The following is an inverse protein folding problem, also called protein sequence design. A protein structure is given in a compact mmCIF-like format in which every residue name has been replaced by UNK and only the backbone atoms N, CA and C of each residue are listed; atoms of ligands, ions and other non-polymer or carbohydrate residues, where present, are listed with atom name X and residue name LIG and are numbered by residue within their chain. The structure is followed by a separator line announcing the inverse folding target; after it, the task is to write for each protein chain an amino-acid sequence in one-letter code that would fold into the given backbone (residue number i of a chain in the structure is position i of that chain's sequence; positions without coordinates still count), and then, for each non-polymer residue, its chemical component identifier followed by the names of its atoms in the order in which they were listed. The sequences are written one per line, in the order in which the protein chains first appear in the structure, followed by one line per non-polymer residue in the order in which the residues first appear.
data_IF_815963930582
#
_entry.id   IF_815963930582
#
_cell.length_a   1.000
_cell.length_b   1.000
_cell.length_c   1.000
_cell.angle_alpha   90.00
_cell.angle_beta   90.00
_cell.angle_gamma   90.00
#
_symmetry.space_group_name_H-M   'P 1'
#
loop_
_entity.id
_entity.type
_entity.pdbx_description
1 polymer ?
#
# COMPACT_ATOMS: atom_id res chain seq x y z
N UNK A 1 -25.94 42.43 53.88
CA UNK A 1 -24.61 42.59 53.49
C UNK A 1 -23.54 41.57 54.20
N UNK A 2 -23.30 40.74 53.12
CA UNK A 2 -22.99 40.50 51.98
C UNK A 2 -22.84 39.41 51.02
N UNK A 3 -22.89 39.31 49.95
CA UNK A 3 -23.02 38.24 48.97
C UNK A 3 -21.52 37.69 49.12
N UNK A 4 -21.08 36.05 48.48
CA UNK A 4 -20.28 35.40 48.21
C UNK A 4 -20.88 34.57 47.42
N UNK A 5 -20.63 34.52 46.27
CA UNK A 5 -20.04 34.15 44.73
C UNK A 5 -19.72 32.08 44.97
N UNK A 6 -20.52 32.01 43.72
CA UNK A 6 -20.10 30.48 42.86
C UNK A 6 -18.84 31.35 41.84
N UNK A 7 -17.82 30.01 42.38
CA UNK A 7 -16.67 29.71 41.30
C UNK A 7 -16.31 28.60 41.23
N UNK A 8 -17.21 27.68 39.74
CA UNK A 8 -16.68 26.53 39.44
C UNK A 8 -15.59 26.40 39.56
N UNK A 9 -14.10 25.48 39.00
CA UNK A 9 -13.00 25.31 38.65
C UNK A 9 -13.62 24.28 37.92
N UNK A 10 -14.07 24.38 36.58
CA UNK A 10 -13.98 24.47 35.12
C UNK A 10 -12.36 23.36 35.24
N UNK A 11 -11.72 22.39 34.95
CA UNK A 11 -10.68 22.20 34.71
C UNK A 11 -11.03 22.04 33.27
N UNK A 12 -9.75 23.24 32.91
CA UNK A 12 -9.67 22.93 31.13
C UNK A 12 -9.11 22.24 31.13
N UNK A 13 -9.80 21.38 30.28
CA UNK A 13 -9.61 20.26 29.42
C UNK A 13 -8.26 19.96 28.70
N UNK A 14 -7.01 19.50 28.79
CA UNK A 14 -5.78 19.36 28.17
C UNK A 14 -6.19 19.68 26.65
N UNK A 15 -5.42 20.80 26.09
CA UNK A 15 -5.49 20.64 24.56
C UNK A 15 -4.66 19.71 24.06
N UNK A 16 -5.40 18.96 22.57
CA UNK A 16 -5.06 18.19 22.29
C UNK A 16 -3.66 18.92 21.85
N UNK A 17 -2.67 18.30 22.32
CA UNK A 17 -1.29 17.91 21.43
C UNK A 17 -0.99 17.94 20.25
N UNK A 18 -0.55 18.94 19.18
CA UNK A 18 -0.49 18.60 18.02
C UNK A 18 0.38 17.22 17.46
N UNK A 19 -0.69 16.91 16.16
CA UNK A 19 0.52 15.56 15.94
C UNK A 19 1.37 15.89 15.10
N UNK A 20 2.48 15.78 15.68
CA UNK A 20 3.48 16.06 15.30
C UNK A 20 4.65 15.38 13.52
N UNK A 21 4.04 13.68 14.03
CA UNK A 21 4.27 13.13 12.96
C UNK A 21 3.36 13.05 11.57
N UNK A 22 1.98 13.63 12.25
CA UNK A 22 0.75 14.04 11.05
C UNK A 22 1.28 15.08 10.25
N UNK A 23 1.59 16.10 11.07
CA UNK A 23 2.14 17.31 10.23
C UNK A 23 3.31 17.19 9.44
N UNK A 24 4.73 16.40 10.19
CA UNK A 24 5.58 16.03 8.91
C UNK A 24 4.60 15.22 8.28
N UNK A 25 4.46 14.29 8.32
CA UNK A 25 3.79 13.37 6.96
C UNK A 25 2.91 14.26 5.76
N UNK A 26 2.03 15.24 6.61
CA UNK A 26 1.66 16.35 5.15
C UNK A 26 2.39 17.35 4.37
N UNK A 27 3.43 17.45 5.17
CA UNK A 27 4.26 18.28 4.97
C UNK A 27 5.12 17.57 3.52
N UNK A 28 5.71 16.58 3.88
CA UNK A 28 6.51 15.31 2.90
C UNK A 28 5.39 15.35 1.72
N UNK A 29 3.78 14.47 1.94
CA UNK A 29 3.51 14.15 1.11
C UNK A 29 2.10 15.20 0.27
N UNK A 30 1.65 15.64 0.72
CA UNK A 30 0.03 16.46 0.69
C UNK A 30 0.37 17.32 -0.74
N UNK A 31 -0.29 17.28 -1.69
CA UNK A 31 -0.24 17.63 -2.79
C UNK A 31 0.96 17.19 -3.76
N UNK A 32 1.63 16.06 -3.33
CA UNK A 32 3.36 15.50 -4.02
C UNK A 32 2.28 14.50 -4.66
N UNK A 33 3.37 14.11 -6.24
CA UNK A 33 3.23 13.04 -7.09
C UNK A 33 4.02 12.09 -5.93
N UNK A 34 3.57 10.73 -6.04
CA UNK A 34 4.56 9.64 -5.65
C UNK A 34 4.10 8.74 -6.35
N UNK A 35 5.37 7.64 -5.98
CA UNK A 35 4.90 6.13 -7.08
C UNK A 35 4.22 5.15 -6.14
N UNK A 36 4.09 4.32 -6.44
CA UNK A 36 3.33 3.51 -5.55
C UNK A 36 4.54 1.85 -6.07
N UNK A 37 5.24 1.46 -5.19
CA UNK A 37 5.80 0.41 -5.20
C UNK A 37 5.00 -0.75 -5.33
N UNK A 38 5.33 -1.71 -6.65
CA UNK A 38 4.45 -2.44 -7.28
C UNK A 38 3.50 -2.19 -7.95
N UNK A 39 3.19 -0.70 -7.93
CA UNK A 39 2.14 -0.12 -8.51
C UNK A 39 0.84 -0.32 -8.08
N UNK A 40 0.99 -0.85 -7.04
CA UNK A 40 -0.28 -1.54 -6.16
C UNK A 40 -0.58 -2.87 -5.21
N UNK A 41 -1.43 -3.25 -4.71
CA UNK A 41 -2.53 -2.82 -5.66
C UNK A 41 -3.72 -1.92 -4.51
N UNK A 42 -4.42 -0.99 -5.41
CA UNK A 42 -5.06 0.08 -4.63
C UNK A 42 -6.41 -0.45 -4.51
N UNK A 43 -7.36 0.09 -3.73
CA UNK A 43 -8.64 -0.21 -3.34
C UNK A 43 -9.59 0.80 -3.77
N UNK A 44 -10.59 0.78 -4.28
CA UNK A 44 -11.24 1.32 -4.81
C UNK A 44 -13.06 1.51 -4.27
N UNK A 45 -13.26 1.66 -3.46
CA UNK A 45 -15.02 1.82 -3.12
C UNK A 45 -15.62 2.21 -4.14
N UNK A 46 -16.75 1.40 -4.73
CA UNK A 46 -17.66 1.44 -5.83
C UNK A 46 -18.58 2.23 -5.48
N UNK A 47 -19.72 2.45 -5.97
CA UNK A 47 -21.63 3.01 -5.72
C UNK A 47 -21.64 2.36 -5.11
N UNK A 48 -21.68 0.73 -4.72
CA UNK A 48 -22.69 -0.10 -4.41
C UNK A 48 -21.38 -0.23 -2.78
N UNK A 49 -21.79 -0.37 -2.17
CA UNK A 49 -21.09 -0.03 -0.83
C UNK A 49 -20.41 -1.65 -0.57
N UNK A 50 -21.08 -2.65 -1.18
CA UNK A 50 -20.54 -3.85 -0.70
C UNK A 50 -19.97 -3.98 -2.08
N UNK A 51 -19.30 -3.80 -2.66
CA UNK A 51 -18.46 -4.00 -3.92
C UNK A 51 -16.86 -2.85 -4.21
N UNK A 52 -16.07 -3.29 -4.27
CA UNK A 52 -14.78 -2.91 -4.58
C UNK A 52 -13.68 -3.36 -5.75
N UNK A 53 -13.32 -2.09 -6.29
CA UNK A 53 -12.19 -2.24 -7.20
C UNK A 53 -10.54 -2.57 -6.68
N UNK A 54 -9.71 -3.64 -6.97
CA UNK A 54 -8.37 -3.41 -7.14
C UNK A 54 -7.65 -3.36 -8.30
N UNK A 55 -6.73 -2.15 -8.18
CA UNK A 55 -6.53 -1.21 -9.20
C UNK A 55 -4.91 -0.84 -8.93
N UNK A 56 -4.63 -1.28 -10.15
CA UNK A 56 -2.68 -0.40 -10.64
C UNK A 56 -2.43 0.27 -11.25
N UNK A 57 -1.02 0.59 -11.13
CA UNK A 57 -1.09 1.76 -11.54
C UNK A 57 0.21 1.58 -12.57
N UNK A 58 0.87 1.69 -13.64
CA UNK A 58 2.40 1.69 -13.70
C UNK A 58 3.00 1.66 -12.45
N UNK A 59 4.65 0.72 -12.56
CA UNK A 59 5.43 1.34 -11.60
C UNK A 59 6.20 2.69 -11.93
N UNK A 60 6.14 3.14 -13.40
CA UNK A 60 6.38 4.13 -13.61
C UNK A 60 6.01 5.42 -13.63
N UNK A 61 4.49 5.23 -13.40
CA UNK A 61 3.28 6.44 -12.96
C UNK A 61 3.00 6.78 -11.61
N UNK A 62 2.33 7.94 -11.55
CA UNK A 62 2.75 8.43 -10.54
C UNK A 62 1.08 8.19 -9.47
N UNK A 63 0.76 8.62 -8.47
CA UNK A 63 -0.17 8.98 -7.83
C UNK A 63 -0.35 10.20 -6.94
N UNK A 64 -1.09 11.14 -7.11
CA UNK A 64 -1.22 12.44 -6.50
C UNK A 64 -2.21 12.01 -4.86
N UNK A 65 -1.06 12.66 -3.94
CA UNK A 65 -1.79 12.63 -2.46
C UNK A 65 -2.29 13.68 -2.52
N UNK A 66 -3.84 13.99 -2.23
CA UNK A 66 -4.90 14.56 -2.04
C UNK A 66 -5.19 15.05 -0.28
N UNK A 67 -4.97 14.13 0.11
CA UNK A 67 -5.14 14.40 1.86
C UNK A 67 -4.21 13.08 2.56
N UNK A 68 -3.69 13.67 3.75
CA UNK A 68 -3.27 12.59 4.79
C UNK A 68 -3.73 13.00 6.35
N UNK A 69 -4.52 12.38 6.67
CA UNK A 69 -5.39 12.70 7.88
C UNK A 69 -4.91 11.09 9.35
N UNK A 70 -5.37 11.49 10.43
CA UNK A 70 -4.91 10.91 11.13
C UNK A 70 -6.46 10.29 11.20
N UNK A 71 -7.51 9.41 11.61
CA UNK A 71 -8.30 8.79 11.96
C UNK A 71 -8.76 8.98 13.68
N UNK A 72 -9.93 9.32 14.17
CA UNK A 72 -10.08 9.10 14.90
C UNK A 72 -10.89 7.94 15.93
N UNK A 73 -10.56 6.34 16.38
CA UNK A 73 -10.86 5.83 16.89
C UNK A 73 -10.11 4.66 16.26
N UNK A 74 -10.81 3.60 16.65
CA UNK A 74 -10.67 2.09 15.98
C UNK A 74 -10.91 1.89 14.88
N UNK A 75 -10.04 1.28 13.97
CA UNK A 75 -10.20 0.94 12.33
C UNK A 75 -9.41 -0.43 11.86
N UNK A 76 -10.35 -1.49 11.30
CA UNK A 76 -9.58 -2.32 10.51
C UNK A 76 -8.85 -1.61 9.36
N UNK A 77 -7.17 -2.19 9.37
CA UNK A 77 -6.15 -2.12 8.22
C UNK A 77 -5.51 -3.31 8.24
N UNK A 78 -5.78 -3.32 6.84
CA UNK A 78 -4.59 -4.34 6.32
C UNK A 78 -3.20 -3.71 6.47
N UNK A 79 -1.82 -4.87 6.84
CA UNK A 79 -0.93 -4.22 7.05
C UNK A 79 -0.06 -4.54 5.68
N UNK A 80 -0.73 -5.56 4.99
CA UNK A 80 0.18 -5.50 3.52
C UNK A 80 -1.23 -5.77 2.55
N UNK A 81 -1.15 -4.97 1.49
CA UNK A 81 -2.08 -5.06 0.24
C UNK A 81 -1.74 -5.99 -0.52
N UNK A 82 -0.23 -6.62 -1.05
CA UNK A 82 -0.60 -7.10 -2.23
C UNK A 82 -0.99 -8.27 -2.34
N UNK A 83 -1.61 -9.41 -1.28
CA UNK A 83 -1.97 -10.69 -1.67
C UNK A 83 -3.96 -10.83 -1.05
N UNK A 84 -3.79 -9.88 -0.29
CA UNK A 84 -5.53 -9.80 0.07
C UNK A 84 -5.55 -10.90 1.18
N UNK A 85 -4.29 -11.84 1.43
CA UNK A 85 -4.95 -13.11 1.99
C UNK A 85 -4.66 -12.64 3.63
N UNK A 86 -3.92 -11.48 3.96
CA UNK A 86 -3.63 -10.84 5.85
C UNK A 86 -5.07 -10.22 5.95
N UNK A 87 -5.72 -10.99 7.01
CA UNK A 87 -6.79 -10.09 7.61
C UNK A 87 -6.09 -8.81 7.92
N UNK A 88 -7.69 -7.97 8.08
CA UNK A 88 -7.01 -6.85 9.02
C UNK A 88 -7.17 -6.69 10.07
N UNK A 89 -6.62 -6.25 10.58
CA UNK A 89 -6.12 -5.99 12.49
C UNK A 89 -6.92 -4.89 12.70
N UNK A 90 -7.62 -4.21 14.03
CA UNK A 90 -7.60 -3.53 14.43
C UNK A 90 -6.57 -1.99 14.72
N UNK A 91 -6.48 -0.98 14.59
CA UNK A 91 -5.34 -0.21 14.80
C UNK A 91 -6.51 1.34 14.78
N UNK A 92 -5.69 1.46 16.37
CA UNK A 92 -6.24 2.90 17.25
C UNK A 92 -5.68 3.63 16.38
N UNK A 93 -6.44 4.84 15.87
CA UNK A 93 -6.30 6.32 15.01
C UNK A 93 -5.38 6.01 14.12
N UNK A 94 -5.42 4.82 13.36
CA UNK A 94 -4.51 4.96 11.74
C UNK A 94 -4.78 6.08 11.11
N UNK A 95 -3.39 6.18 9.84
CA UNK A 95 -3.27 6.82 8.99
C UNK A 95 -4.32 6.69 7.69
N UNK A 96 -4.64 7.78 7.27
CA UNK A 96 -5.66 7.62 6.16
C UNK A 96 -5.34 8.68 4.92
N UNK A 97 -4.85 8.24 4.20
CA UNK A 97 -4.28 8.23 2.53
C UNK A 97 -5.81 9.02 1.60
N UNK A 98 -5.78 9.73 1.10
CA UNK A 98 -6.39 10.06 -0.26
C UNK A 98 -5.94 10.24 -1.34
N UNK A 99 -5.94 9.32 -2.77
CA UNK A 99 -4.96 9.81 -3.55
C UNK A 99 -5.51 8.99 -4.75
N UNK A 100 -5.24 10.70 -6.27
CA UNK A 100 -5.61 10.09 -7.00
C UNK A 100 -5.11 9.59 -7.86
N UNK A 101 -5.70 9.19 -8.72
CA UNK A 101 -5.49 8.23 -9.57
C UNK A 101 -5.27 8.55 -10.77
N UNK A 102 -3.82 8.41 -11.63
CA UNK A 102 -3.26 8.44 -13.02
C UNK A 102 -4.63 8.12 -14.28
N UNK A 103 -4.47 8.93 -15.77
CA UNK A 103 -5.48 8.11 -16.42
C UNK A 103 -5.29 7.00 -17.15
N UNK A 104 -4.15 6.37 -16.84
CA UNK A 104 -3.55 4.83 -17.39
C UNK A 104 -3.90 3.99 -16.12
N UNK A 105 -4.12 4.13 -14.94
CA UNK A 105 -4.63 2.80 -14.45
C UNK A 105 -4.95 1.68 -14.88
N UNK A 106 -4.94 0.64 -14.34
CA UNK A 106 -5.57 -0.81 -14.52
C UNK A 106 -6.64 -0.90 -13.71
N UNK A 107 -7.62 -1.87 -13.65
CA UNK A 107 -8.55 -2.23 -13.16
C UNK A 107 -8.37 -4.06 -12.85
N UNK A 108 -7.54 -4.54 -11.81
CA UNK A 108 -7.45 -5.67 -12.06
C UNK A 108 -8.65 -6.99 -11.39
N UNK A 109 -8.76 -6.53 -9.97
CA UNK A 109 -9.67 -7.29 -10.10
C UNK A 109 -10.91 -6.41 -9.27
N UNK A 110 -12.59 -7.33 -9.16
CA UNK A 110 -13.43 -6.95 -8.64
C UNK A 110 -13.84 -7.92 -7.62
N UNK A 111 -14.50 -7.20 -6.51
CA UNK A 111 -14.80 -8.09 -5.35
C UNK A 111 -15.96 -7.31 -4.55
N UNK A 112 -17.37 -8.17 -4.91
CA UNK A 112 -18.47 -7.75 -4.43
C UNK A 112 -19.12 -8.62 -3.98
N UNK A 113 -20.44 -8.65 -2.73
CA UNK A 113 -21.39 -8.88 -2.08
C UNK A 113 -22.52 -8.65 -2.51
N UNK A 114 -23.97 -9.28 -2.84
CA UNK A 114 -24.85 -8.93 -3.41
C UNK A 114 -25.49 -9.14 -4.23
N UNK A 115 -26.85 -9.06 -4.66
CA UNK A 115 -27.43 -9.25 -6.27
C UNK A 115 -27.41 -7.54 -7.17
N UNK A 116 -26.53 -7.05 -6.96
CA UNK A 116 -26.29 -5.46 -7.68
C UNK A 116 -24.91 -6.48 -8.66
N UNK A 117 -25.47 -6.07 -9.95
CA UNK A 117 -24.00 -6.69 -10.77
C UNK A 117 -23.13 -5.40 -10.76
N UNK A 118 -22.29 -5.92 -10.37
CA UNK A 118 -20.57 -4.73 -10.81
C UNK A 118 -19.41 -4.99 -11.61
N UNK A 119 -19.54 -4.52 -12.94
CA UNK A 119 -18.74 -4.25 -13.48
C UNK A 119 -17.44 -3.50 -13.64
N UNK A 120 -16.54 -3.92 -14.93
CA UNK A 120 -14.76 -3.44 -14.08
C UNK A 120 -15.15 -2.25 -15.41
N UNK A 121 -16.36 -1.59 -15.84
CA UNK A 121 -16.38 0.21 -16.28
C UNK A 121 -17.04 0.62 -15.10
N UNK A 122 -17.26 0.07 -14.12
CA UNK A 122 -17.49 0.37 -12.88
C UNK A 122 -16.44 1.32 -12.14
N UNK A 123 -15.39 0.08 -12.25
CA UNK A 123 -14.30 0.28 -11.54
C UNK A 123 -13.60 1.63 -12.52
N UNK A 124 -13.45 1.20 -13.69
CA UNK A 124 -12.75 2.36 -14.30
C UNK A 124 -13.19 3.15 -14.37
N UNK A 125 -14.68 4.20 -13.54
CA UNK A 125 -14.79 5.58 -13.33
C UNK A 125 -14.21 6.00 -12.66
N UNK A 126 -12.99 5.39 -11.31
CA UNK A 126 -12.57 5.11 -10.07
C UNK A 126 -11.62 6.35 -10.46
N UNK A 127 -11.90 7.53 -9.48
CA UNK A 127 -10.15 8.66 -10.04
C UNK A 127 -9.82 8.97 -8.71
N UNK A 128 -10.11 8.52 -7.52
CA UNK A 128 -9.79 8.74 -6.10
C UNK A 128 -9.62 7.43 -5.43
N UNK A 129 -8.74 7.27 -4.62
CA UNK A 129 -9.14 5.52 -3.70
C UNK A 129 -8.73 6.36 -2.27
N UNK A 130 -8.92 5.66 -1.44
CA UNK A 130 -8.56 5.78 -0.18
C UNK A 130 -7.37 4.77 0.44
N UNK A 131 -6.81 5.04 1.13
CA UNK A 131 -5.68 3.76 1.72
C UNK A 131 -5.55 4.06 3.20
N UNK A 132 -5.60 2.88 4.08
CA UNK A 132 -5.48 3.05 5.34
C UNK A 132 -3.79 2.56 5.66
N UNK A 133 -3.21 2.86 6.63
CA UNK A 133 -1.92 2.38 7.06
C UNK A 133 -2.01 2.66 8.50
N UNK A 134 -0.86 2.07 9.04
CA UNK A 134 -0.83 1.49 10.66
C UNK A 134 -0.49 2.79 11.40
N UNK A 135 0.75 3.54 10.65
CA UNK A 135 1.87 4.89 11.19
C UNK A 135 2.52 4.98 10.05
N UNK A 136 3.39 6.11 9.96
CA UNK A 136 3.99 6.75 9.54
C UNK A 136 5.16 5.77 8.48
N UNK A 137 5.64 4.96 8.97
CA UNK A 137 6.71 3.90 8.80
C UNK A 137 5.97 3.05 7.54
N UNK A 138 4.88 2.61 7.90
CA UNK A 138 3.84 1.45 7.13
C UNK A 138 3.41 2.38 6.03
N UNK A 139 2.94 3.55 5.79
CA UNK A 139 2.55 4.30 4.78
C UNK A 139 4.23 4.70 3.61
N UNK A 140 5.30 5.00 4.67
CA UNK A 140 6.42 5.25 4.05
C UNK A 140 7.14 3.69 3.01
N UNK A 141 6.86 2.86 3.65
CA UNK A 141 6.88 1.57 2.99
C UNK A 141 6.74 1.12 1.52
N UNK A 142 5.04 1.81 1.86
CA UNK A 142 4.67 1.67 0.28
C UNK A 142 5.02 2.66 -1.18
N UNK A 143 4.87 4.01 -0.61
CA UNK A 143 5.65 4.80 -1.80
C UNK A 143 6.88 5.11 -1.72
N UNK A 144 7.08 5.70 -2.77
CA UNK A 144 8.57 6.57 -3.17
C UNK A 144 8.41 8.03 -3.78
N UNK A 145 9.06 8.66 -3.08
CA UNK A 145 8.86 9.98 -3.85
C UNK A 145 10.04 10.76 -5.13
N UNK A 146 10.79 9.34 -4.98
CA UNK A 146 11.54 9.71 -6.59
C UNK A 146 11.30 8.27 -7.28
N UNK A 147 11.29 8.48 -8.90
CA UNK A 147 10.82 7.58 -10.01
C UNK A 147 12.15 6.68 -9.72
N UNK A 148 11.54 5.29 -10.08
CA UNK A 148 12.83 4.56 -10.46
C UNK A 148 14.08 4.79 -10.72
N UNK A 149 14.72 4.25 -10.73
CA UNK A 149 16.21 4.86 -11.60
C UNK A 149 16.66 4.28 -12.47
N UNK A 150 17.09 4.53 -13.72
CA UNK A 150 17.60 3.90 -15.11
C UNK A 150 18.07 2.56 -14.98
N UNK A 151 18.50 2.20 -13.76
CA UNK A 151 19.17 0.92 -13.96
C UNK A 151 18.11 -0.28 -13.33
N UNK A 152 17.24 0.27 -12.73
CA UNK A 152 15.36 -0.25 -12.03
C UNK A 152 14.92 -0.54 -13.30
N UNK A 153 14.91 0.56 -14.16
CA UNK A 153 13.86 0.43 -15.39
C UNK A 153 14.51 -0.35 -16.36
N UNK A 154 15.47 -0.26 -16.54
CA UNK A 154 16.37 -1.54 -17.67
C UNK A 154 16.19 -2.89 -16.98
N UNK A 155 16.62 -3.16 -16.04
CA UNK A 155 15.95 -4.75 -15.07
C UNK A 155 14.61 -4.81 -15.23
N UNK A 156 13.53 -3.82 -14.91
CA UNK A 156 12.29 -4.43 -15.11
C UNK A 156 11.68 -4.63 -16.20
N UNK A 157 12.26 -4.14 -17.35
CA UNK A 157 11.76 -4.40 -18.65
C UNK A 157 11.61 -5.33 -19.53
N UNK A 158 12.03 -6.37 -19.09
CA UNK A 158 11.63 -7.80 -19.38
C UNK A 158 10.53 -8.39 -18.85
N UNK A 159 9.62 -7.55 -17.87
CA UNK A 159 8.51 -8.30 -16.93
C UNK A 159 7.60 -7.38 -17.88
N UNK A 160 7.76 -6.66 -17.59
CA UNK A 160 6.87 -5.22 -18.28
C UNK A 160 6.44 -5.66 -20.35
N UNK A 161 7.63 -6.42 -20.64
CA UNK A 161 7.18 -6.83 -22.04
C UNK A 161 7.91 -7.82 -22.29
N UNK A 162 6.77 -9.10 -21.85
CA UNK A 162 7.28 -10.67 -21.64
C UNK A 162 7.78 -11.04 -23.43
N UNK A 163 8.70 -11.85 -22.74
CA UNK A 163 9.38 -12.64 -24.29
C UNK A 163 9.32 -13.72 -24.16
N UNK A 164 8.74 -14.71 -24.87
CA UNK A 164 7.73 -15.87 -24.71
C UNK A 164 9.14 -17.07 -24.68
N UNK A 165 10.34 -16.29 -25.34
CA UNK A 165 11.65 -17.30 -25.99
C UNK A 165 12.78 -16.76 -24.81
N UNK A 166 12.03 -15.84 -23.69
CA UNK A 166 13.39 -15.20 -22.90
C UNK A 166 12.60 -14.77 -21.49
N UNK A 167 12.10 -15.83 -20.71
CA UNK A 167 10.74 -15.25 -19.84
C UNK A 167 11.98 -14.11 -18.90
N UNK A 168 11.02 -13.87 -18.38
CA UNK A 168 12.04 -12.57 -17.33
C UNK A 168 12.08 -13.74 -16.05
N UNK A 169 13.08 -13.16 -15.19
CA UNK A 169 13.77 -14.27 -14.19
C UNK A 169 14.24 -13.14 -13.11
N UNK A 170 13.80 -13.08 -11.57
CA UNK A 170 14.34 -12.37 -10.67
C UNK A 170 15.16 -12.50 -9.95
N UNK A 171 16.19 -14.12 -10.77
CA UNK A 171 17.75 -14.22 -10.32
C UNK A 171 18.24 -12.86 -10.36
N UNK A 172 18.71 -12.53 -9.59
CA UNK A 172 19.91 -11.20 -9.65
C UNK A 172 19.42 -10.03 -9.39
N UNK A 173 18.02 -9.60 -9.35
CA UNK A 173 17.21 -8.42 -8.79
C UNK A 173 17.77 -8.15 -7.87
N UNK A 174 17.75 -6.71 -7.37
CA UNK A 174 17.90 -6.14 -5.75
C UNK A 174 16.51 -6.20 -5.32
N UNK A 175 16.69 -6.12 -3.46
CA UNK A 175 15.63 -6.06 -3.09
C UNK A 175 14.90 -4.60 -3.47
N UNK A 176 15.19 -3.50 -4.30
CA UNK A 176 14.93 -2.59 -4.52
C UNK A 176 14.21 -2.90 -5.62
N UNK A 177 14.85 -3.14 -6.60
CA UNK A 177 13.93 -3.78 -7.97
C UNK A 177 12.65 -4.82 -7.72
N UNK A 178 13.00 -5.66 -6.72
CA UNK A 178 11.63 -6.31 -6.62
C UNK A 178 11.06 -5.80 -5.88
N UNK A 179 11.17 -4.76 -5.18
CA UNK A 179 9.77 -3.84 -4.43
C UNK A 179 9.20 -2.90 -5.42
N UNK A 180 10.32 -2.96 -6.50
CA UNK A 180 9.11 -2.06 -7.44
C UNK A 180 8.51 -2.96 -8.57
N UNK A 181 9.09 -4.19 -8.83
CA UNK A 181 8.54 -5.02 -9.67
C UNK A 181 6.93 -5.75 -8.83
N UNK A 182 7.26 -5.89 -7.03
CA UNK A 182 6.17 -6.54 -6.39
C UNK A 182 5.07 -6.42 -5.55
N UNK A 183 6.19 -5.23 -5.14
CA UNK A 183 5.73 -4.25 -3.96
C UNK A 183 5.97 -4.41 -2.81
N UNK A 184 5.09 -4.13 -1.21
CA UNK A 184 5.77 -5.15 -0.17
C UNK A 184 5.53 -5.90 -0.01
N UNK A 185 6.51 -7.21 0.73
CA UNK A 185 5.99 -8.42 0.95
C UNK A 185 5.11 -8.23 2.29
N UNK A 186 4.30 -9.68 3.04
CA UNK A 186 3.78 -10.07 3.69
C UNK A 186 4.46 -10.15 4.89
N UNK A 187 6.50 -10.54 4.36
CA UNK A 187 7.03 -10.80 5.74
C UNK A 187 8.39 -10.31 5.11
N UNK A 188 9.09 -10.31 6.03
CA UNK A 188 9.34 -9.78 7.30
C UNK A 188 8.14 -8.29 7.42
N UNK A 189 7.48 -8.26 8.54
CA UNK A 189 6.92 -7.39 8.96
C UNK A 189 8.01 -6.21 9.70
N UNK A 190 8.11 -4.75 9.22
CA UNK A 190 8.59 -3.93 9.77
C UNK A 190 8.76 -2.27 8.19
N UNK A 191 9.60 -2.23 8.62
CA UNK A 191 9.51 -0.50 7.86
C UNK A 191 10.29 -0.64 6.60
N UNK A 192 10.54 0.02 5.70
CA UNK A 192 10.90 0.14 4.52
C UNK A 192 12.58 -0.59 4.50
N UNK A 193 13.31 0.01 5.89
CA UNK A 193 14.93 -0.28 5.98
C UNK A 193 15.12 -1.64 6.66
N UNK A 194 14.01 -2.32 7.35
CA UNK A 194 13.96 -3.55 7.83
C UNK A 194 14.11 -4.57 6.27
N UNK A 195 13.04 -4.32 5.50
CA UNK A 195 12.67 -4.96 3.92
C UNK A 195 13.80 -5.10 3.45
N UNK A 196 14.41 -4.17 2.88
CA UNK A 196 15.94 -3.93 2.28
C UNK A 196 16.87 -4.72 2.91
N UNK A 197 16.99 -5.10 3.79
CA UNK A 197 17.91 -5.83 4.72
C UNK A 197 17.47 -7.14 4.74
N UNK A 198 16.40 -7.80 4.51
CA UNK A 198 15.77 -8.87 5.15
C UNK A 198 16.53 -10.39 4.00
N UNK A 199 17.39 -11.28 4.60
CA UNK A 199 17.42 -12.12 3.22
C UNK A 199 16.62 -13.05 3.10
N UNK A 200 15.16 -12.92 3.60
CA UNK A 200 13.90 -13.92 2.76
C UNK A 200 12.88 -12.69 3.09
N UNK A 201 12.04 -12.79 1.65
CA UNK A 201 10.45 -12.36 1.53
C UNK A 201 9.60 -13.26 0.96
N UNK A 202 8.87 -13.15 1.72
CA UNK A 202 7.01 -13.96 1.52
C UNK A 202 6.45 -13.20 0.95
N UNK A 203 5.40 -13.98 0.21
CA UNK A 203 4.23 -13.19 -0.21
C UNK A 203 3.03 -14.57 0.17
N UNK A 204 1.73 -14.33 0.72
CA UNK A 204 1.01 -15.17 0.92
C UNK A 204 0.52 -15.03 -0.58
N UNK A 205 -0.15 -16.62 -0.92
CA UNK A 205 -0.85 -16.70 -2.02
C UNK A 205 -1.93 -17.07 -1.53
N UNK A 206 -2.78 -17.20 -2.26
CA UNK A 206 -4.69 -17.69 -1.83
C UNK A 206 -4.49 -18.90 -1.48
N UNK A 207 -5.75 -19.38 -0.36
CA UNK A 207 -5.48 -20.55 -0.46
C UNK A 207 -5.06 -21.86 -1.07
N UNK A 208 -4.74 -23.06 -1.13
CA UNK A 208 -4.19 -23.89 -1.69
C UNK A 208 -3.44 -23.76 -3.00
N UNK A 209 -2.79 -22.07 -3.10
CA UNK A 209 -1.88 -22.15 -4.04
C UNK A 209 -0.51 -21.84 -3.77
N UNK A 210 -0.30 -21.96 -2.49
CA UNK A 210 1.24 -21.74 -1.89
C UNK A 210 1.85 -20.37 -1.52
N UNK A 211 2.46 -20.07 -0.74
CA UNK A 211 3.50 -18.63 -0.75
C UNK A 211 4.48 -18.86 -1.91
N UNK A 212 4.67 -17.28 -1.89
CA UNK A 212 5.79 -17.09 -2.85
C UNK A 212 7.04 -16.72 -2.12
N UNK A 213 8.19 -17.33 -1.99
CA UNK A 213 9.29 -17.21 -1.75
C UNK A 213 10.47 -16.54 -2.25
N UNK A 214 11.32 -15.67 -1.72
CA UNK A 214 12.23 -15.08 -2.10
C UNK A 214 13.84 -14.89 -1.04
N UNK A 215 14.85 -15.78 -1.79
CA UNK A 215 16.02 -15.60 -1.17
C UNK A 215 16.96 -14.64 -1.55
N UNK A 216 17.69 -13.86 -0.54
CA UNK A 216 18.52 -12.57 -1.21
C UNK A 216 20.03 -13.20 -0.02
N UNK A 217 21.03 -12.78 -1.08
CA UNK A 217 22.30 -13.01 -0.74
C UNK A 217 22.89 -11.59 -1.31
N UNK A 218 23.44 -10.73 -0.49
CA UNK A 218 24.35 -9.59 -1.02
C UNK A 218 23.58 -8.79 -1.95
N UNK A 219 22.14 -8.32 -1.26
CA UNK A 219 21.01 -7.66 -1.99
C UNK A 219 21.13 -8.23 -3.54
N UNK A 220 20.87 -9.57 -3.68
CA UNK A 220 20.75 -10.06 -4.56
C UNK A 220 19.40 -11.07 -4.70
N UNK A 221 18.72 -11.70 -5.59
CA UNK A 221 17.71 -12.69 -5.09
C UNK A 221 19.07 -14.26 -5.94
N UNK A 222 18.89 -14.91 -4.97
CA UNK A 222 19.88 -16.08 -5.27
C UNK A 222 18.92 -17.02 -5.43
N UNK A 223 17.16 -17.10 -5.06
CA UNK A 223 16.13 -18.70 -4.95
C UNK A 223 14.77 -17.37 -5.35
N UNK A 224 14.02 -18.27 -5.98
CA UNK A 224 12.45 -17.96 -6.16
C UNK A 224 12.12 -19.28 -5.71
N UNK A 225 11.07 -19.08 -4.84
CA UNK A 225 9.89 -20.45 -4.69
C UNK A 225 8.70 -20.21 -5.05
N UNK A 226 8.53 -20.59 -6.39
CA UNK A 226 7.03 -20.55 -6.69
C UNK A 226 5.95 -21.22 -5.94
N UNK A 227 4.70 -21.31 -5.43
CA UNK A 227 4.20 -22.70 -4.87
C UNK A 227 3.96 -22.90 -6.30
N UNK A 228 4.01 -25.21 -6.85
CA UNK A 228 3.07 -25.61 -7.59
C UNK A 228 2.08 -25.44 -7.45
N UNK A 229 0.75 -25.67 -8.64
CA UNK A 229 0.06 -26.26 -8.40
C UNK A 229 0.27 -27.68 -8.26
N UNK A 230 -0.52 -28.24 -7.60
CA UNK A 230 -0.15 -30.12 -7.71
C UNK A 230 -0.53 -30.45 -8.75
N UNK A 231 -0.73 -31.39 -9.64
CA UNK A 231 -1.41 -32.59 -10.27
C UNK A 231 -2.76 -32.31 -9.90
#
# INVERSE_FOLDING_TARGET
MLLALLLGGGQAAPTPKPDAELATLRARYLGKEVWVYGGGPLRCSLKNPQASGTLSVPYTGTVRVLNVERLTGTFPVAPVKSSGVMPARPVKNPLRLRLGLPKDFRVESLSYSGTEEVTLTDASTCREVTETYVDGADLEKNFSLTPPDAITRQALAPFFKPDPQKPASEIGLTHTQVLWLRGIPESPVGDLKTLLKAPVWLWNGLPGRGDNVLHFQNDRVVKVEVPRMGP
#
